data_IF_205351939183
#
_entry.id   IF_205351939183
#
_cell.length_a   1.000
_cell.length_b   1.000
_cell.length_c   1.000
_cell.angle_alpha   90.00
_cell.angle_beta   90.00
_cell.angle_gamma   90.00
#
_symmetry.space_group_name_H-M   'P 1'
#
loop_
_entity.id
_entity.type
_entity.pdbx_description
1 polymer ?
#
# COMPACT_ATOMS: atom_id res chain seq x y z
N UNK A 1 -14.32 8.17 -3.39
CA UNK A 1 -14.80 7.26 -4.62
C UNK A 1 -16.00 6.63 -4.73
N UNK A 2 -16.84 6.52 -5.34
CA UNK A 2 -17.96 6.14 -5.53
C UNK A 2 -17.91 4.44 -5.83
N UNK A 3 -17.91 3.69 -5.64
CA UNK A 3 -17.84 1.90 -6.09
C UNK A 3 -19.17 1.68 -5.59
N UNK A 4 -19.43 0.80 -6.76
CA UNK A 4 -20.46 0.47 -6.71
C UNK A 4 -21.91 1.44 -5.85
N UNK A 5 -21.88 0.91 -4.80
CA UNK A 5 -23.95 1.37 -3.99
C UNK A 5 -22.44 2.27 -2.64
N UNK A 6 -21.44 2.16 -2.88
CA UNK A 6 -20.48 2.42 -1.36
C UNK A 6 -20.02 4.06 -2.01
N UNK A 7 -19.53 4.69 -0.87
CA UNK A 7 -18.78 5.72 -0.45
C UNK A 7 -17.23 5.72 0.17
N UNK A 8 -15.98 5.19 -1.17
CA UNK A 8 -15.21 4.98 -0.42
C UNK A 8 -13.66 6.19 -0.03
N UNK A 9 -13.88 6.54 1.53
CA UNK A 9 -13.12 7.70 1.53
C UNK A 9 -11.31 7.24 1.35
N UNK A 10 -10.23 7.60 0.72
CA UNK A 10 -8.70 7.43 0.28
C UNK A 10 -7.62 8.09 0.17
N UNK A 11 -6.30 8.59 0.38
CA UNK A 11 -5.87 8.94 0.06
C UNK A 11 -5.18 8.31 -1.72
N UNK A 12 -4.35 9.51 -2.24
CA UNK A 12 -4.23 8.98 -3.56
C UNK A 12 -2.55 9.26 -3.64
N UNK A 13 -1.15 8.66 -4.15
CA UNK A 13 0.05 9.00 -4.40
C UNK A 13 0.62 8.29 -5.05
N UNK A 14 1.35 8.70 -6.13
CA UNK A 14 2.36 8.23 -6.74
C UNK A 14 4.09 7.60 -6.49
N UNK A 15 4.35 6.65 -6.24
CA UNK A 15 5.63 6.11 -5.89
C UNK A 15 6.37 5.92 -7.09
N UNK A 16 6.23 6.57 -8.76
CA UNK A 16 6.47 6.20 -9.78
C UNK A 16 5.65 5.00 -10.51
N UNK A 17 4.77 4.48 -9.04
CA UNK A 17 3.30 3.94 -10.13
C UNK A 17 2.20 4.49 -8.83
N UNK A 18 0.95 4.23 -9.67
CA UNK A 18 -0.10 4.77 -9.03
C UNK A 18 -0.47 4.00 -7.58
N UNK A 19 -0.41 4.50 -6.07
CA UNK A 19 -1.34 4.19 -5.17
C UNK A 19 -2.68 4.86 -4.78
N UNK A 20 -3.63 3.63 -4.31
CA UNK A 20 -4.66 4.42 -3.74
C UNK A 20 -5.05 3.60 -2.60
N UNK A 21 -5.19 4.36 -0.90
CA UNK A 21 -4.75 3.92 -0.05
C UNK A 21 -6.23 3.95 1.03
N UNK A 22 -6.76 3.31 1.37
CA UNK A 22 -7.95 3.06 2.30
C UNK A 22 -7.44 3.11 3.29
N UNK A 23 -7.94 3.62 4.56
CA UNK A 23 -7.68 3.20 6.16
C UNK A 23 -8.68 2.38 6.08
N UNK A 24 -8.31 1.12 7.20
CA UNK A 24 -9.65 0.21 7.70
C UNK A 24 -9.53 -0.01 8.87
N UNK A 25 -10.46 -0.31 9.91
CA UNK A 25 -10.07 -0.49 10.49
C UNK A 25 -9.60 -1.85 11.52
N UNK A 26 -10.09 -2.74 10.72
CA UNK A 26 -8.77 -4.09 10.54
C UNK A 26 -8.63 -5.07 9.13
N UNK A 27 -7.44 -5.04 8.94
CA UNK A 27 -6.58 -5.68 7.61
C UNK A 27 -7.45 -6.90 7.56
N UNK A 28 -7.83 -7.91 8.48
CA UNK A 28 -7.99 -9.40 8.36
C UNK A 28 -9.44 -9.67 7.99
N UNK A 29 -10.39 -8.23 8.32
CA UNK A 29 -11.92 -8.30 8.17
C UNK A 29 -11.52 -7.43 6.60
N UNK A 30 -10.75 -6.95 6.07
CA UNK A 30 -10.74 -5.57 5.43
C UNK A 30 -11.07 -6.41 3.99
N UNK A 31 -12.51 -6.22 3.36
CA UNK A 31 -13.22 -6.63 1.87
C UNK A 31 -12.14 -6.34 0.77
N UNK A 32 -10.26 -6.91 0.52
CA UNK A 32 -9.78 -6.57 -0.16
C UNK A 32 -10.06 -7.48 -1.68
N UNK A 33 -10.15 -8.57 -1.39
CA UNK A 33 -10.64 -9.66 -2.35
C UNK A 33 -12.15 -8.81 -3.55
N UNK A 34 -12.88 -8.14 -3.12
CA UNK A 34 -14.11 -7.67 -3.35
C UNK A 34 -14.18 -6.33 -3.69
N UNK A 35 -13.43 -5.41 -3.23
CA UNK A 35 -13.12 -4.05 -3.13
C UNK A 35 -11.51 -3.53 -3.90
N UNK A 36 -11.38 -4.33 -3.71
CA UNK A 36 -9.61 -4.49 -4.35
C UNK A 36 -9.69 -4.32 -5.69
N UNK A 37 -10.37 -5.33 -7.15
CA UNK A 37 -10.54 -5.53 -8.03
C UNK A 37 -11.30 -4.28 -8.51
N UNK A 38 -12.81 -3.73 -8.11
CA UNK A 38 -13.39 -2.84 -8.16
C UNK A 38 -13.25 -1.16 -8.18
N UNK A 39 -11.58 -1.33 -7.25
CA UNK A 39 -10.85 0.13 -7.08
C UNK A 39 -9.95 0.26 -7.54
N UNK A 40 -9.00 -0.81 -8.10
CA UNK A 40 -8.14 -1.16 -9.32
C UNK A 40 -8.43 -0.58 -10.32
N UNK A 41 -9.52 -1.12 -11.18
CA UNK A 41 -9.75 -0.71 -12.42
C UNK A 41 -10.65 0.83 -11.98
N UNK A 42 -10.95 1.19 -11.77
CA UNK A 42 -11.89 2.41 -10.81
C UNK A 42 -11.64 3.21 -12.20
N UNK A 43 -12.53 4.45 -12.96
CA UNK A 43 -12.30 4.94 -13.61
C UNK A 43 -11.42 6.30 -13.69
N UNK A 44 -11.26 6.30 -12.47
CA UNK A 44 -10.52 7.39 -11.86
C UNK A 44 -8.93 7.03 -12.07
N UNK A 45 -8.52 5.95 -12.34
CA UNK A 45 -7.24 6.08 -12.67
C UNK A 45 -7.82 4.97 -14.19
N UNK A 46 -6.76 6.14 -15.11
CA UNK A 46 -6.95 5.28 -16.09
C UNK A 46 -5.87 4.08 -16.87
N UNK A 47 -4.81 4.26 -15.75
CA UNK A 47 -3.91 3.00 -15.78
C UNK A 47 -4.03 2.43 -14.85
N UNK A 48 -4.94 2.05 -14.21
CA UNK A 48 -5.22 1.32 -12.64
C UNK A 48 -4.26 1.74 -11.72
N UNK A 49 -4.91 1.27 -10.40
CA UNK A 49 -3.82 1.77 -9.40
C UNK A 49 -3.42 -0.13 -8.61
N UNK A 50 -2.69 0.63 -8.01
CA UNK A 50 -2.33 -0.53 -6.79
C UNK A 50 -3.13 0.04 -5.29
N UNK A 51 -3.80 -0.68 -5.12
CA UNK A 51 -4.83 -0.64 -3.94
C UNK A 51 -4.36 -1.26 -2.43
N UNK A 52 -4.28 0.15 -1.38
CA UNK A 52 -3.47 -0.23 -0.16
C UNK A 52 -5.12 -0.42 0.52
N UNK A 53 -4.85 -1.30 1.69
CA UNK A 53 -5.91 -1.52 2.91
C UNK A 53 -5.18 -0.99 3.81
N UNK A 54 -5.30 0.13 4.64
CA UNK A 54 -4.14 0.18 5.69
C UNK A 54 -5.04 0.42 7.33
N UNK A 55 -4.37 -0.58 8.40
CA UNK A 55 -5.32 -0.40 9.63
C UNK A 55 -4.29 0.40 10.43
N UNK A 56 -4.21 1.42 10.94
CA UNK A 56 -3.22 1.86 11.88
C UNK A 56 -3.55 1.39 13.17
N UNK A 57 -2.33 0.62 13.77
CA UNK A 57 -2.62 0.18 15.12
C UNK A 57 -1.87 1.72 16.14
N UNK A 58 -0.83 2.07 15.38
CA UNK A 58 -0.67 3.50 16.16
C UNK A 58 -0.04 4.00 14.95
N UNK A 59 0.93 5.64 15.96
CA UNK A 59 1.31 6.52 14.56
C UNK A 59 2.46 5.98 14.30
N UNK A 60 3.00 4.98 14.61
CA UNK A 60 4.59 4.74 14.35
C UNK A 60 4.22 3.17 13.59
N UNK A 61 3.35 2.19 13.21
CA UNK A 61 2.87 1.30 13.24
C UNK A 61 1.42 1.12 12.61
N UNK A 62 1.35 0.72 11.24
CA UNK A 62 0.25 0.08 10.30
C UNK A 62 0.38 -1.37 10.19
N UNK A 63 -0.69 -1.94 10.01
CA UNK A 63 -0.79 -3.23 9.22
C UNK A 63 -1.25 -2.86 8.16
N UNK A 64 -0.73 -3.77 6.80
CA UNK A 64 -1.02 -3.41 5.36
C UNK A 64 -1.61 -4.87 4.86
N UNK A 65 -2.52 -4.28 3.35
CA UNK A 65 -3.03 -5.65 2.65
C UNK A 65 -2.80 -4.27 1.48
N UNK A 66 -2.32 -5.43 0.36
CA UNK A 66 -2.28 -4.46 -1.01
C UNK A 66 -2.86 -5.39 -1.93
N UNK A 67 -3.84 -5.01 -2.64
CA UNK A 67 -4.02 -5.46 -4.18
C UNK A 67 -3.48 -4.74 -5.21
N UNK A 68 -2.66 -5.45 -5.90
CA UNK A 68 -1.69 -4.92 -6.92
C UNK A 68 -2.14 -5.05 -8.23
N UNK A 69 -1.80 -4.02 -9.12
CA UNK A 69 -2.09 -3.75 -10.13
C UNK A 69 -1.87 -4.95 -11.58
N UNK A 70 -2.83 -5.36 -11.77
CA UNK A 70 -2.25 -7.10 -12.72
C UNK A 70 -2.01 -8.31 -12.17
N UNK A 71 -1.43 -8.31 -10.99
CA UNK A 71 -1.10 -9.47 -9.26
C UNK A 71 -2.44 -9.68 -9.13
N UNK A 72 -3.09 -9.08 -8.30
CA UNK A 72 -4.07 -9.39 -7.20
C UNK A 72 -3.41 -9.12 -5.96
N UNK A 73 -3.80 -9.60 -4.87
CA UNK A 73 -3.15 -9.71 -3.53
C UNK A 73 -2.38 -10.12 -3.27
N UNK A 74 -0.98 -9.33 -3.16
CA UNK A 74 0.62 -9.86 -3.08
C UNK A 74 1.14 -9.96 -1.72
N UNK A 75 2.12 -11.20 -1.32
CA UNK A 75 2.81 -11.23 0.06
C UNK A 75 3.54 -10.17 0.83
N UNK A 76 3.88 -9.09 -0.09
CA UNK A 76 4.52 -7.73 0.07
C UNK A 76 4.64 -6.66 -1.11
N UNK A 77 4.34 -6.12 -0.78
CA UNK A 77 4.39 -4.30 -2.20
C UNK A 77 4.96 -3.05 -1.57
N UNK A 78 6.48 -3.03 -1.60
CA UNK A 78 7.25 -1.97 -0.59
C UNK A 78 7.06 -0.85 -1.60
N UNK A 79 6.32 -0.48 -2.75
CA UNK A 79 5.83 0.86 -3.45
C UNK A 79 4.41 1.08 -2.45
N UNK A 80 3.52 0.37 -1.98
CA UNK A 80 2.28 0.07 -1.69
C UNK A 80 3.00 0.57 0.12
N UNK A 81 3.87 0.41 0.26
CA UNK A 81 4.03 0.47 2.21
C UNK A 81 4.42 1.97 2.24
N UNK A 82 5.21 2.64 0.98
CA UNK A 82 6.17 4.08 0.79
C UNK A 82 4.44 4.33 1.05
N UNK A 83 3.76 4.41 -0.14
CA UNK A 83 2.67 5.00 -0.44
C UNK A 83 1.31 5.20 1.15
N UNK A 84 1.07 4.07 1.51
CA UNK A 84 0.42 4.15 2.88
C UNK A 84 0.89 5.00 3.88
N UNK A 85 2.47 4.43 4.06
CA UNK A 85 2.89 6.05 5.13
C UNK A 85 3.30 7.57 4.76
N UNK A 86 3.43 7.77 3.23
CA UNK A 86 3.02 9.01 2.62
C UNK A 86 1.63 9.65 2.82
N UNK A 87 0.57 8.82 2.68
CA UNK A 87 -0.77 8.98 2.75
C UNK A 87 -0.97 9.54 4.46
N UNK A 88 -0.49 8.72 5.22
CA UNK A 88 -0.82 8.45 6.63
C UNK A 88 0.04 9.84 7.35
N UNK A 89 1.24 9.92 7.07
CA UNK A 89 1.70 11.44 7.73
C UNK A 89 0.69 12.39 6.39
N UNK A 90 0.92 12.61 5.70
CA UNK A 90 0.15 13.55 4.94
C UNK A 90 -1.31 14.23 5.86
N UNK A 91 -1.87 13.10 5.93
CA UNK A 91 -3.10 12.99 6.82
C UNK A 91 -2.76 13.63 8.14
N UNK A 92 -1.57 13.56 9.16
CA UNK A 92 -1.52 13.88 10.40
C UNK A 92 -2.10 12.45 11.22
N UNK A 93 -2.13 11.26 10.77
CA UNK A 93 -2.42 10.10 11.61
C UNK A 93 -0.70 9.62 11.86
N UNK A 94 -0.19 9.33 10.92
CA UNK A 94 1.59 8.60 11.48
C UNK A 94 2.64 9.56 11.68
N UNK A 95 3.70 9.42 12.90
CA UNK A 95 4.87 9.86 12.67
C UNK A 95 5.87 9.56 11.45
N UNK A 96 6.76 10.57 11.31
CA UNK A 96 7.75 10.46 10.36
C UNK A 96 8.60 9.39 10.16
N UNK A 97 8.44 8.04 11.14
CA UNK A 97 9.61 6.58 10.95
C UNK A 97 8.04 6.04 11.42
N UNK A 98 7.74 4.98 10.58
CA UNK A 98 6.72 3.69 10.40
C UNK A 98 7.24 2.58 10.33
N UNK A 99 6.71 1.47 11.43
CA UNK A 99 6.72 0.42 10.77
C UNK A 99 5.48 -0.13 10.07
N UNK A 100 5.63 -1.20 8.87
CA UNK A 100 4.80 -1.33 7.93
C UNK A 100 4.72 -2.83 8.54
N UNK A 101 3.53 -3.69 8.69
CA UNK A 101 3.46 -5.30 8.90
C UNK A 101 2.54 -5.51 7.59
N UNK A 102 2.92 -6.56 7.06
CA UNK A 102 2.58 -6.99 5.54
C UNK A 102 2.49 -8.74 5.68
N UNK A 103 1.71 -8.74 4.87
CA UNK A 103 1.99 -10.87 5.05
C UNK A 103 2.87 -11.41 5.07
N UNK A 104 3.67 -11.17 4.05
CA UNK A 104 5.41 -11.76 3.83
C UNK A 104 6.19 -10.52 4.89
N UNK A 105 6.04 -9.90 5.70
CA UNK A 105 7.17 -9.42 6.68
C UNK A 105 6.84 -7.87 6.88
N UNK A 106 8.22 -7.11 7.78
CA UNK A 106 7.91 -5.97 7.83
C UNK A 106 8.86 -5.17 7.07
N UNK A 107 8.27 -3.42 6.80
CA UNK A 107 9.32 -2.76 6.21
C UNK A 107 9.46 -1.88 7.08
N UNK A 108 10.52 -1.10 7.37
CA UNK A 108 10.78 0.37 7.91
C UNK A 108 10.83 1.22 6.92
N UNK A 109 9.89 2.21 7.45
CA UNK A 109 9.35 3.31 6.08
C UNK A 109 10.04 4.65 6.96
N UNK A 110 10.47 5.71 6.40
CA UNK A 110 10.62 6.80 7.21
C UNK A 110 10.76 7.91 5.76
N UNK A 111 10.04 9.16 6.13
CA UNK A 111 9.32 10.41 5.43
C UNK A 111 9.20 11.75 5.97
N UNK A 112 9.99 12.35 6.20
CA UNK A 112 10.84 13.92 6.47
C UNK A 112 8.93 14.87 5.42
N UNK A 113 8.23 14.75 4.84
CA UNK A 113 7.17 15.25 4.52
C UNK A 113 7.76 15.82 3.01
N UNK A 114 6.80 16.54 2.36
CA UNK A 114 6.77 17.12 0.96
C UNK A 114 8.36 17.76 0.54
N UNK A 115 9.14 17.39 -0.39
CA UNK A 115 9.96 18.26 -0.81
C UNK A 115 11.15 17.02 0.01
N UNK A 116 11.00 16.33 0.58
CA UNK A 116 12.04 14.93 1.19
C UNK A 116 11.99 14.06 0.43
N UNK A 117 13.26 13.34 0.31
CA UNK A 117 12.92 11.28 0.32
C UNK A 117 11.97 10.76 1.15
N UNK A 118 11.80 9.89 0.65
CA UNK A 118 11.21 8.59 1.38
C UNK A 118 11.94 7.38 0.85
N UNK A 119 12.39 7.08 2.11
CA UNK A 119 13.19 5.96 2.74
C UNK A 119 12.54 4.20 2.98
N UNK A 120 12.60 3.25 2.65
CA UNK A 120 12.49 2.43 3.21
C UNK A 120 13.38 1.02 3.37
N UNK A 121 13.62 0.60 4.21
CA UNK A 121 14.32 -0.72 4.67
C UNK A 121 14.01 -2.00 5.00
N UNK A 122 14.66 -3.02 4.60
CA UNK A 122 13.67 -4.45 4.46
C UNK A 122 14.96 -5.32 3.90
N UNK A 123 14.37 -6.78 4.39
CA UNK A 123 15.52 -7.91 3.95
C UNK A 123 15.45 -7.88 2.37
N UNK A 124 15.97 -8.62 2.17
CA UNK A 124 16.41 -9.68 0.38
C UNK A 124 17.18 -10.23 0.57
N UNK A 125 16.77 -11.45 0.10
CA UNK A 125 17.47 -12.92 -0.11
C UNK A 125 17.45 -13.29 -1.25
N UNK A 126 18.84 -14.10 -1.73
CA UNK A 126 18.86 -14.93 -3.17
C UNK A 126 18.39 -16.15 -2.94
N UNK A 127 17.51 -16.72 -3.84
CA UNK A 127 17.38 -17.47 -3.43
C UNK A 127 17.52 -19.29 -4.46
N UNK A 128 18.16 -18.83 -5.91
CA UNK A 128 18.69 -19.90 -6.46
C UNK A 128 18.94 -18.63 -7.93
N UNK A 129 20.04 -19.95 -8.58
CA UNK A 129 20.67 -19.37 -9.92
C UNK A 129 20.29 -20.37 -11.12
N UNK A 130 19.82 -19.83 -11.93
CA UNK A 130 19.05 -20.50 -13.13
C UNK A 130 19.42 -20.29 -14.54
N UNK A 131 19.04 -21.31 -15.60
CA UNK A 131 18.84 -21.01 -16.73
C UNK A 131 17.61 -21.08 -17.68
N UNK A 132 16.72 -20.29 -18.37
CA UNK A 132 15.56 -21.12 -19.64
C UNK A 132 15.85 -20.36 -20.70
N UNK A 133 15.04 -21.29 -21.52
CA UNK A 133 15.22 -21.08 -23.12
C UNK A 133 13.74 -20.25 -23.69
N UNK A 134 13.17 -18.70 -23.56
CA UNK A 134 12.64 -18.31 -24.27
C UNK A 134 12.20 -18.98 -25.22
#
# INVERSE_FOLDING_TARGET
MRVAEQTVLCGVVSMGNPHCVIQVDDVDTAAVETLGPLMESHERFPERANIGFMQIVKREHIRLRVYERGAGETQACGSGACAAVAVGIQQGLLAEEVRVELPGGRLDIAWKGPGQPLFMTGPAAHVYDGFIHL
#
